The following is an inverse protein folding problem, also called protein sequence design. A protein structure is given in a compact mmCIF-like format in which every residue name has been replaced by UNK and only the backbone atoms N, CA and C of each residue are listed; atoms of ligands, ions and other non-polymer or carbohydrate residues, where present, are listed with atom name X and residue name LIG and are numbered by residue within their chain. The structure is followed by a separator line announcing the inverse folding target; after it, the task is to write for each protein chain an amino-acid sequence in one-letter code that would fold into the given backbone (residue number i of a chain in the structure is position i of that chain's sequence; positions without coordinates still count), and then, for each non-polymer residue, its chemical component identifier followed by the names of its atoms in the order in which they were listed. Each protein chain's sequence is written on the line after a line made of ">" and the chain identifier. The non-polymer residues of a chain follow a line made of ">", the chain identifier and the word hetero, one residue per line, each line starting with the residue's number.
data_IF_105859435508
#
_entry.id   IF_105859435508
#
_cell.length_a   1.000
_cell.length_b   1.000
_cell.length_c   1.000
_cell.angle_alpha   90.00
_cell.angle_beta   90.00
_cell.angle_gamma   90.00
#
_symmetry.space_group_name_H-M   'P 1'
#
loop_
_entity.id
_entity.type
_entity.pdbx_description
1 polymer ?
#
# COMPACT_ATOMS: atom_id res chain seq x y z
N UNK A 1 9.78 28.09 -12.48
CA UNK A 1 8.74 27.30 -11.36
C UNK A 1 7.57 27.69 -10.96
N UNK A 2 6.78 27.13 -10.81
CA UNK A 2 5.69 27.65 -9.72
C UNK A 2 5.56 27.87 -8.76
N UNK A 3 4.47 29.15 -8.01
CA UNK A 3 4.49 29.42 -6.71
C UNK A 3 3.38 28.93 -6.29
N UNK A 4 3.57 27.91 -4.77
CA UNK A 4 2.53 27.44 -4.06
C UNK A 4 1.69 28.34 -4.31
N UNK A 5 0.28 27.77 -4.18
CA UNK A 5 -0.95 29.05 -3.38
C UNK A 5 -1.83 28.09 -2.70
N UNK A 6 -2.51 28.55 -1.91
CA UNK A 6 -3.33 28.24 -1.04
C UNK A 6 -4.39 27.15 -1.72
N UNK A 7 -5.03 26.46 -0.92
CA UNK A 7 -6.47 25.87 -1.96
C UNK A 7 -7.17 27.07 -1.83
N UNK A 8 -8.22 26.67 -2.91
CA UNK A 8 -9.58 27.84 -2.85
C UNK A 8 -10.69 27.45 -2.41
N UNK A 9 -10.74 26.29 -1.93
CA UNK A 9 -11.56 25.05 -1.44
C UNK A 9 -11.53 24.63 -0.04
N UNK A 10 -12.91 24.31 0.82
CA UNK A 10 -12.58 23.54 1.73
C UNK A 10 -11.76 22.10 1.78
N UNK A 11 -11.03 21.75 2.85
CA UNK A 11 -10.36 20.36 2.67
C UNK A 11 -11.43 19.43 3.01
N UNK A 12 -11.36 18.36 2.15
CA UNK A 12 -12.17 17.23 1.64
C UNK A 12 -11.41 16.08 2.39
N UNK A 13 -12.29 15.30 3.03
CA UNK A 13 -11.28 13.87 3.44
C UNK A 13 -12.09 12.70 2.32
N UNK A 14 -11.38 11.81 2.25
CA UNK A 14 -11.59 10.60 1.52
C UNK A 14 -12.82 9.68 1.68
N UNK A 15 -14.27 9.77 0.92
CA UNK A 15 -15.06 9.21 1.23
C UNK A 15 -15.45 7.77 0.77
N UNK A 16 -15.41 6.69 1.49
CA UNK A 16 -14.98 5.20 0.73
C UNK A 16 -16.19 4.51 0.84
N UNK A 17 -17.56 5.33 1.22
CA UNK A 17 -18.74 4.60 1.25
C UNK A 17 -18.80 3.71 -0.03
N UNK A 18 -18.73 3.72 -1.18
CA UNK A 18 -18.79 3.32 -2.59
C UNK A 18 -17.82 2.64 -2.85
N UNK A 19 -16.49 2.62 -1.92
CA UNK A 19 -15.49 1.46 -2.11
C UNK A 19 -15.95 0.41 -1.60
N UNK A 20 -15.70 -0.92 -2.88
CA UNK A 20 -15.58 -2.87 -2.37
C UNK A 20 -14.63 -2.99 -1.89
N UNK A 21 -14.17 -2.30 -0.57
CA UNK A 21 -12.99 -2.88 0.06
C UNK A 21 -12.82 -4.60 0.16
N UNK A 22 -11.56 -5.07 -0.11
CA UNK A 22 -11.40 -6.63 -0.08
C UNK A 22 -10.16 -7.02 0.96
N UNK A 23 -10.51 -7.93 1.43
CA UNK A 23 -9.54 -8.80 1.96
C UNK A 23 -8.39 -9.43 1.10
N UNK A 24 -7.11 -9.22 1.10
CA UNK A 24 -6.00 -10.27 0.73
C UNK A 24 -5.76 -10.99 1.25
N UNK A 25 -6.16 -12.37 0.82
CA UNK A 25 -5.35 -13.38 1.63
C UNK A 25 -6.01 -13.81 2.98
N UNK A 26 -5.66 -14.02 3.77
CA UNK A 26 -5.41 -14.21 5.14
C UNK A 26 -4.82 -13.05 5.99
N UNK A 27 -3.97 -11.98 5.43
CA UNK A 27 -3.68 -10.69 6.22
C UNK A 27 -4.58 -10.11 7.02
N UNK A 28 -4.04 -9.50 7.98
CA UNK A 28 -4.71 -8.84 9.21
C UNK A 28 -4.53 -7.64 8.78
N UNK A 29 -5.42 -6.29 9.01
CA UNK A 29 -5.13 -5.11 9.70
C UNK A 29 -5.62 -3.90 8.50
N UNK A 30 -5.69 -4.68 7.59
CA UNK A 30 -5.77 -3.52 6.09
C UNK A 30 -7.18 -4.65 5.32
N UNK A 31 -7.32 -3.50 4.05
CA UNK A 31 -8.34 -4.39 3.09
C UNK A 31 -8.22 -3.31 1.92
N UNK A 32 -8.02 -4.39 0.94
CA UNK A 32 -7.63 -3.62 -0.56
C UNK A 32 -8.82 -3.31 -1.68
N UNK A 33 -8.43 -2.58 -2.65
CA UNK A 33 -9.57 -2.35 -3.74
C UNK A 33 -8.44 -2.32 -4.92
N UNK A 34 -8.40 -3.36 -5.58
CA UNK A 34 -6.93 -3.44 -6.80
C UNK A 34 -7.98 -2.68 -8.80
N UNK A 35 -7.05 -1.61 -8.55
CA UNK A 35 -7.37 -0.59 -9.86
C UNK A 35 -7.33 -1.59 -11.20
N UNK A 36 -6.04 -2.03 -11.24
CA UNK A 36 -5.26 -2.43 -12.67
C UNK A 36 -4.55 -3.47 -12.57
N UNK A 37 -4.37 -4.42 -13.06
CA UNK A 37 -3.26 -5.26 -13.33
C UNK A 37 -2.34 -5.42 -14.44
N UNK A 38 -1.63 -5.43 -14.67
CA UNK A 38 -0.64 -5.39 -16.40
C UNK A 38 0.12 -6.46 -16.29
N UNK A 39 0.10 -7.95 -16.39
CA UNK A 39 1.04 -8.78 -15.86
C UNK A 39 2.16 -9.20 -17.42
N UNK A 40 1.80 -8.24 -18.16
CA UNK A 40 2.87 -8.22 -19.35
C UNK A 40 4.20 -7.08 -19.09
N UNK A 41 3.65 -6.28 -17.98
CA UNK A 41 4.56 -5.16 -17.53
C UNK A 41 5.07 -5.15 -16.00
N UNK A 42 4.35 -6.09 -15.64
CA UNK A 42 4.77 -6.31 -14.04
C UNK A 42 4.04 -5.32 -13.27
N UNK A 43 3.22 -4.63 -13.80
CA UNK A 43 2.38 -3.45 -13.04
C UNK A 43 0.67 -3.57 -12.09
N UNK A 44 0.90 -3.16 -10.83
CA UNK A 44 0.11 -3.56 -9.84
C UNK A 44 -0.51 -1.77 -9.37
N UNK A 45 -1.72 -1.76 -9.95
CA UNK A 45 -2.26 -0.37 -9.23
C UNK A 45 -3.41 -0.83 -8.37
N UNK A 46 -3.11 -0.27 -7.16
CA UNK A 46 -4.73 -0.29 -5.93
C UNK A 46 -4.35 0.39 -5.00
N UNK A 47 -5.46 0.47 -4.17
CA UNK A 47 -5.48 1.57 -2.73
C UNK A 47 -5.83 0.32 -1.82
N UNK A 48 -4.78 0.85 -0.45
CA UNK A 48 -4.91 0.33 1.07
C UNK A 48 -5.70 1.22 1.62
N UNK A 49 -6.48 0.50 2.21
CA UNK A 49 -6.94 1.08 3.95
C UNK A 49 -6.60 0.48 4.92
N UNK A 50 -5.45 1.17 5.76
CA UNK A 50 -4.98 0.23 6.90
C UNK A 50 -5.93 0.96 8.43
N UNK A 51 -6.20 -0.39 9.18
CA UNK A 51 -6.94 -0.02 10.33
C UNK A 51 -6.06 1.37 11.38
N UNK A 52 -6.78 2.08 12.21
CA UNK A 52 -6.11 3.12 13.05
C UNK A 52 -4.99 1.97 13.84
N UNK A 53 -3.86 2.03 13.91
CA UNK A 53 -2.91 2.31 14.98
C UNK A 53 -2.41 0.46 15.14
N UNK A 54 -2.80 0.06 13.74
CA UNK A 54 -2.27 -1.16 13.61
C UNK A 54 -0.78 -1.39 12.81
N UNK A 55 -0.19 -2.42 12.40
CA UNK A 55 0.55 -2.60 12.43
C UNK A 55 0.66 -4.18 11.38
N UNK A 56 1.12 -3.77 10.04
CA UNK A 56 1.28 -5.17 8.83
C UNK A 56 2.63 -5.70 8.93
N UNK A 57 2.67 -6.65 8.33
CA UNK A 57 3.87 -8.19 8.43
C UNK A 57 4.93 -6.91 8.13
N UNK A 58 6.10 -7.88 8.45
CA UNK A 58 7.30 -7.31 7.87
C UNK A 58 7.29 -7.67 6.72
N UNK A 59 7.46 -7.05 5.16
CA UNK A 59 7.58 -7.28 4.34
C UNK A 59 8.85 -6.70 3.07
N UNK A 60 9.12 -7.15 2.20
CA UNK A 60 10.67 -6.57 1.03
C UNK A 60 9.92 -6.06 0.03
N UNK A 61 9.85 -4.88 -0.41
CA UNK A 61 9.61 -4.60 -2.00
C UNK A 61 10.62 -5.11 -2.86
N UNK A 62 10.21 -6.25 -3.42
CA UNK A 62 10.73 -6.15 -4.55
C UNK A 62 10.98 -5.22 -6.28
N UNK A 63 10.12 -4.83 -6.33
CA UNK A 63 9.11 -3.40 -7.09
C UNK A 63 9.50 -2.14 -6.94
N UNK A 64 10.40 -1.01 -7.50
CA UNK A 64 10.25 0.16 -8.17
C UNK A 64 8.12 0.38 -7.17
N UNK A 65 8.12 1.25 -6.13
CA UNK A 65 6.88 1.23 -5.38
C UNK A 65 6.42 2.56 -5.50
N UNK A 66 5.58 3.38 -6.20
CA UNK A 66 5.01 4.83 -5.42
C UNK A 66 3.77 5.02 -4.83
N UNK A 67 4.02 5.51 -3.58
CA UNK A 67 2.60 5.56 -2.77
C UNK A 67 2.28 7.10 -2.51
N UNK A 68 0.77 7.04 -2.57
CA UNK A 68 0.16 8.88 -2.12
C UNK A 68 -0.69 8.67 -1.00
N UNK A 69 -0.54 9.27 -0.20
CA UNK A 69 -1.59 9.40 1.30
C UNK A 69 -2.59 10.11 0.88
N UNK A 70 -4.09 9.45 0.48
CA UNK A 70 -4.88 9.95 0.46
C UNK A 70 -6.15 10.34 1.54
N UNK A 71 -5.88 10.02 2.54
CA UNK A 71 -6.15 10.45 4.35
C UNK A 71 -5.57 8.96 4.83
N UNK A 72 -5.70 10.05 6.55
CA UNK A 72 -5.07 9.80 7.95
C UNK A 72 -3.56 9.97 7.58
N UNK A 73 -2.56 8.75 8.14
CA UNK A 73 -1.45 8.79 8.31
C UNK A 73 -0.60 7.71 7.70
N UNK A 74 0.37 7.40 7.11
CA UNK A 74 0.78 7.00 6.26
C UNK A 74 2.16 6.26 7.35
N UNK A 75 2.34 5.35 8.05
CA UNK A 75 3.54 5.33 9.21
C UNK A 75 4.00 4.24 9.07
N UNK A 76 5.39 4.33 8.79
CA UNK A 76 6.54 3.39 8.40
C UNK A 76 7.27 2.58 9.78
N UNK A 77 7.53 1.33 9.70
CA UNK A 77 8.11 1.16 11.07
C UNK A 77 9.57 0.44 10.38
N UNK A 78 10.28 -0.06 11.33
CA UNK A 78 11.34 -0.77 11.84
C UNK A 78 10.62 -2.20 11.87
N UNK A 79 11.59 -3.06 11.50
CA UNK A 79 11.41 -4.72 11.52
C UNK A 79 11.17 -4.75 13.24
N UNK A 80 11.67 -3.92 14.64
CA UNK A 80 11.33 -3.77 15.83
C UNK A 80 10.03 -3.32 16.46
N UNK A 81 9.31 -2.40 15.26
CA UNK A 81 7.57 -1.89 15.52
C UNK A 81 8.43 -0.39 15.66
N UNK A 82 9.98 0.27 15.99
CA UNK A 82 9.72 1.31 15.92
C UNK A 82 8.83 2.02 14.79
N UNK A 83 8.97 3.37 14.93
CA UNK A 83 8.37 4.38 13.78
C UNK A 83 9.88 5.08 13.03
N UNK A 84 9.46 4.61 11.85
CA UNK A 84 10.80 5.32 10.87
C UNK A 84 10.27 6.56 10.41
N UNK A 85 9.21 6.40 9.88
CA UNK A 85 8.79 7.94 9.45
C UNK A 85 7.01 7.70 9.37
N UNK A 86 6.44 9.45 9.40
CA UNK A 86 5.02 9.43 9.57
C UNK A 86 5.03 10.21 8.70
N UNK A 87 4.28 9.83 7.46
CA UNK A 87 4.14 10.59 5.92
C UNK A 87 1.98 11.22 6.12
N UNK A 88 2.16 12.66 6.33
CA UNK A 88 1.05 12.90 6.18
C UNK A 88 0.19 12.50 4.52
N UNK A 89 -0.96 13.45 4.47
CA UNK A 89 -2.23 13.56 3.46
C UNK A 89 -1.43 14.14 2.66
N UNK A 90 -1.45 13.96 1.18
CA UNK A 90 -1.00 14.69 0.13
C UNK A 90 0.49 14.02 -0.21
N UNK A 91 1.10 13.77 0.94
CA UNK A 91 2.90 13.21 0.99
C UNK A 91 2.71 11.97 -0.33
N UNK A 92 3.54 12.02 -1.37
CA UNK A 92 3.91 10.91 -2.69
C UNK A 92 5.39 10.53 -1.83
N UNK A 93 5.39 9.21 -2.35
CA UNK A 93 7.26 8.82 -2.35
C UNK A 93 6.91 7.95 -3.39
N UNK A 94 8.37 7.87 -4.06
CA UNK A 94 8.52 6.56 -4.80
C UNK A 94 10.02 6.04 -4.26
N UNK A 95 9.49 4.67 -3.66
CA UNK A 95 10.84 3.57 -3.09
C UNK A 95 11.44 2.79 -4.14
N UNK A 96 12.92 2.51 -4.09
CA UNK A 96 13.42 1.29 -4.85
C UNK A 96 13.43 0.19 -4.07
N UNK A 97 13.53 -0.83 -4.84
CA UNK A 97 13.51 -2.25 -4.16
C UNK A 97 14.61 -2.28 -3.20
N UNK A 98 14.47 -3.63 -2.01
CA UNK A 98 14.96 -4.12 -1.61
C UNK A 98 15.20 -3.06 0.03
N UNK A 99 13.91 -2.34 0.61
CA UNK A 99 13.78 -2.01 1.99
C UNK A 99 12.78 -3.29 2.55
N UNK A 100 13.34 -3.59 3.40
CA UNK A 100 12.12 -4.24 4.62
C UNK A 100 11.53 -3.30 5.43
N UNK A 101 10.42 -3.46 5.90
CA UNK A 101 9.53 -2.35 7.04
C UNK A 101 8.77 -2.89 7.26
N UNK A 102 8.05 -2.92 8.14
CA UNK A 102 6.17 -3.08 8.53
C UNK A 102 5.49 -1.35 8.55
N UNK A 103 4.48 -1.51 8.56
CA UNK A 103 3.58 -0.18 7.72
C UNK A 103 2.20 -0.17 8.56
N UNK A 104 1.50 0.74 8.15
CA UNK A 104 0.20 0.93 8.73
C UNK A 104 -0.68 2.14 9.11
N UNK A 105 -1.49 2.19 9.64
CA UNK A 105 -2.19 3.85 9.51
C UNK A 105 -1.86 4.40 11.26
N UNK A 106 -2.31 5.51 10.85
CA UNK A 106 -1.82 6.22 12.26
C UNK A 106 -3.49 6.55 13.37
N UNK A 107 -3.65 6.97 14.07
CA UNK A 107 -4.72 7.10 15.03
C UNK A 107 -6.26 6.85 14.42
N UNK A 108 -5.91 7.43 13.23
CA UNK A 108 -7.18 7.96 12.11
C UNK A 108 -7.43 6.84 10.99
N UNK A 109 -6.26 5.87 11.10
CA UNK A 109 -5.77 4.80 10.20
C UNK A 109 -5.45 5.42 9.00
N UNK A 110 -5.53 4.99 7.52
CA UNK A 110 -4.78 5.41 6.43
C UNK A 110 -5.40 4.86 5.09
N UNK A 111 -5.65 5.90 4.32
CA UNK A 111 -5.77 5.74 3.04
C UNK A 111 -4.32 5.50 1.87
N UNK A 112 -4.17 4.28 1.21
CA UNK A 112 -2.67 4.62 0.47
C UNK A 112 -2.94 4.36 -0.55
N UNK A 113 -2.49 5.18 -2.03
CA UNK A 113 -2.62 4.58 -3.07
C UNK A 113 -1.24 3.80 -3.13
N UNK A 114 -1.16 2.72 -4.04
CA UNK A 114 0.26 2.10 -4.16
C UNK A 114 0.33 1.55 -5.79
N UNK A 115 1.04 1.89 -6.54
CA UNK A 115 1.62 1.72 -7.72
C UNK A 115 2.58 0.94 -7.89
N UNK A 116 2.52 -0.37 -8.24
CA UNK A 116 4.08 -1.16 -7.83
C UNK A 116 4.39 -1.49 -9.69
N UNK A 117 5.58 -1.40 -9.58
CA UNK A 117 5.68 -1.45 -11.19
C UNK A 117 7.52 -2.42 -11.04
N UNK A 118 7.24 -3.99 -11.24
CA UNK A 118 8.63 -5.05 -11.23
C UNK A 118 9.33 -5.23 -12.31
N UNK A 119 10.43 -5.55 -12.29
CA UNK A 119 11.56 -5.82 -13.31
C UNK A 119 11.00 -7.43 -13.71
N UNK A 120 10.01 -7.88 -12.76
CA UNK A 120 9.90 -9.26 -12.78
C UNK A 120 8.35 -9.48 -12.05
N UNK A 121 8.01 -10.89 -12.33
CA UNK A 121 6.60 -10.82 -11.90
C UNK A 121 6.18 -10.73 -10.26
N UNK A 122 7.76 -11.33 -9.59
CA UNK A 122 7.60 -10.71 -8.05
C UNK A 122 7.46 -9.54 -7.52
N UNK A 123 7.16 -9.21 -6.94
CA UNK A 123 6.73 -7.70 -5.94
C UNK A 123 7.01 -7.65 -4.92
N UNK A 124 6.32 -8.74 -4.16
CA UNK A 124 7.01 -8.22 -2.60
C UNK A 124 7.05 -9.77 -1.70
N UNK A 125 7.94 -9.60 -0.96
CA UNK A 125 8.33 -10.58 -0.06
C UNK A 125 7.65 -10.25 1.46
N UNK A 126 7.02 -11.50 1.63
CA UNK A 126 6.22 -11.26 3.24
C UNK A 126 7.31 -12.21 4.07
N UNK A 127 7.90 -11.32 5.13
CA UNK A 127 8.65 -11.87 5.62
C UNK A 127 8.40 -12.24 7.32
N UNK A 128 9.58 -13.18 8.48
CA UNK A 128 9.41 -13.07 9.50
C UNK A 128 9.73 -12.25 9.83
N UNK A 129 9.99 -12.73 11.41
CA UNK A 129 10.68 -11.13 12.37
C UNK A 129 11.91 -11.67 11.95
N UNK A 130 12.84 -12.91 11.47
CA UNK A 130 14.14 -12.84 11.12
C UNK A 130 14.06 -12.71 9.85
N UNK A 131 13.65 -11.83 8.80
CA UNK A 131 13.90 -11.71 7.56
C UNK A 131 13.70 -12.81 6.62
N UNK A 132 12.78 -13.82 7.10
CA UNK A 132 12.97 -15.47 5.96
C UNK A 132 11.45 -15.06 5.14
N UNK A 133 11.69 -15.39 4.24
CA UNK A 133 10.39 -15.66 3.16
C UNK A 133 9.60 -16.34 3.63
N UNK A 134 8.60 -15.79 4.05
CA UNK A 134 7.10 -16.47 4.27
C UNK A 134 6.30 -17.03 3.06
N UNK A 135 6.52 -16.16 1.87
CA UNK A 135 5.64 -15.91 1.16
C UNK A 135 5.89 -14.52 0.02
N UNK A 136 5.86 -14.98 -1.47
CA UNK A 136 5.86 -13.96 -1.95
C UNK A 136 4.97 -13.33 -3.10
N UNK A 137 4.49 -12.06 -3.25
CA UNK A 137 3.21 -11.96 -4.17
C UNK A 137 3.47 -11.62 -5.09
N UNK A 138 2.75 -11.74 -6.20
CA UNK A 138 2.89 -11.80 -7.42
C UNK A 138 1.88 -11.39 -8.14
N UNK A 139 2.37 -10.46 -9.43
CA UNK A 139 1.57 -9.97 -10.60
C UNK A 139 0.09 -11.00 -10.32
N UNK A 140 0.60 -12.33 -10.33
CA UNK A 140 -0.63 -13.67 -10.68
C UNK A 140 -1.56 -13.24 -9.49
N UNK A 141 -0.36 -12.87 -7.97
CA UNK A 141 -1.55 -12.89 -7.25
C UNK A 141 -2.89 -11.54 -6.84
N UNK A 142 -2.42 -10.52 -7.34
CA UNK A 142 -3.07 -9.71 -7.54
C UNK A 142 -3.92 -9.89 -8.79
N UNK A 143 -3.42 -10.32 -9.93
CA UNK A 143 -4.65 -10.35 -11.07
C UNK A 143 -6.07 -11.56 -10.78
N UNK A 144 -5.16 -12.11 -9.78
CA UNK A 144 -6.48 -13.16 -9.33
C UNK A 144 -7.57 -12.38 -8.17
N UNK A 145 -6.88 -12.03 -7.41
CA UNK A 145 -7.67 -11.05 -6.79
C UNK A 145 -8.39 -9.70 -7.41
N UNK A 146 -7.75 -9.30 -8.52
CA UNK A 146 -8.66 -8.49 -9.42
C UNK A 146 -9.59 -8.70 -10.11
N UNK A 147 -9.61 -10.11 -10.42
CA UNK A 147 -10.58 -11.21 -11.34
C UNK A 147 -11.96 -11.45 -10.30
N UNK A 148 -11.27 -11.42 -9.04
CA UNK A 148 -12.31 -11.95 -7.94
C UNK A 148 -13.01 -10.49 -7.64
N UNK A 149 -12.86 -9.42 -7.67
CA UNK A 149 -13.21 -8.09 -7.44
C UNK A 149 -14.72 -8.06 -8.39
N UNK A 150 -14.24 -8.67 -9.71
CA UNK A 150 -15.53 -8.68 -10.97
C UNK A 150 -16.65 -10.04 -10.70
N UNK A 151 -16.43 -10.56 -9.73
CA UNK A 151 -17.68 -11.69 -9.41
C UNK A 151 -18.58 -11.08 -7.85
N UNK A 152 -18.57 -10.29 -7.43
CA UNK A 152 -19.24 -10.10 -6.33
C UNK A 152 -18.86 -9.00 -5.53
#
# INVERSE_FOLDING_TARGET
>A
MATPVESPTTSYRFDDRNMQWRALGDFEHFVVFIFSVDEARNIADFIIKFEPSKQIFLHRHLALTNTFVVDGEHIIYEADGKVRDVRPVGRYTSSQPGDAHKEGGGAHGCVLHYSVRGESDALFDVLDDDFKVLATLRTSDFKAAFDAQKQG
#
